data_IF_977329034963
#
_entry.id   IF_977329034963
#
_cell.length_a   1.000
_cell.length_b   1.000
_cell.length_c   1.000
_cell.angle_alpha   90.00
_cell.angle_beta   90.00
_cell.angle_gamma   90.00
#
_symmetry.space_group_name_H-M   'P 1'
#
loop_
_entity.id
_entity.type
_entity.pdbx_description
1 polymer ?
#
# COMPACT_ATOMS: atom_id res chain seq x y z
N UNK A 1 12.09 -7.33 2.40
CA UNK A 1 11.90 -8.54 2.81
C UNK A 1 10.87 -8.63 1.98
N UNK A 2 11.03 -9.70 0.88
CA UNK A 2 9.59 -9.75 -0.43
C UNK A 2 9.12 -10.88 0.14
N UNK A 3 7.89 -11.41 -0.31
CA UNK A 3 7.01 -11.72 0.12
C UNK A 3 7.79 -13.67 0.40
N UNK A 4 6.77 -14.23 1.68
CA UNK A 4 7.26 -15.39 1.16
C UNK A 4 8.01 -16.15 2.62
N UNK A 5 9.10 -15.75 3.15
CA UNK A 5 9.70 -16.05 4.45
C UNK A 5 10.18 -17.10 4.18
N UNK A 6 11.15 -17.77 5.30
CA UNK A 6 11.95 -18.60 5.11
C UNK A 6 10.96 -20.04 4.60
N UNK A 7 9.45 -19.96 4.98
CA UNK A 7 8.85 -21.21 4.98
C UNK A 7 8.38 -21.59 3.87
N UNK A 8 8.58 -20.75 2.50
CA UNK A 8 8.23 -21.01 1.48
C UNK A 8 9.24 -20.48 0.76
N UNK A 9 10.45 -21.12 0.57
CA UNK A 9 11.93 -21.29 -0.35
C UNK A 9 12.01 -20.96 -1.80
N UNK A 10 10.84 -21.41 -3.14
CA UNK A 10 10.83 -21.40 -4.25
C UNK A 10 9.72 -20.12 -4.17
N UNK A 11 8.74 -19.77 -3.48
CA UNK A 11 8.13 -18.46 -3.84
C UNK A 11 9.12 -17.40 -3.46
N UNK A 12 9.78 -17.17 -2.30
CA UNK A 12 10.40 -16.45 -1.63
C UNK A 12 11.68 -16.14 -3.06
N UNK A 13 12.48 -17.03 -3.62
CA UNK A 13 13.53 -16.81 -4.27
C UNK A 13 12.88 -15.99 -5.72
N UNK A 14 11.57 -16.79 -6.29
CA UNK A 14 11.14 -16.26 -7.27
C UNK A 14 10.47 -15.16 -7.04
N UNK A 15 9.95 -14.59 -5.83
CA UNK A 15 9.31 -12.75 -5.32
C UNK A 15 11.20 -12.34 -5.27
N UNK A 16 12.39 -12.67 -4.85
CA UNK A 16 13.20 -11.84 -5.10
C UNK A 16 13.85 -11.24 -6.17
N UNK A 17 13.67 -12.64 -7.11
CA UNK A 17 14.54 -12.48 -8.52
C UNK A 17 13.67 -11.38 -9.45
N UNK A 18 11.76 -11.22 -8.70
CA UNK A 18 11.15 -10.33 -9.49
C UNK A 18 11.32 -9.26 -8.84
N UNK A 19 11.42 -9.44 -8.14
CA UNK A 19 11.52 -7.45 -7.31
C UNK A 19 12.86 -7.21 -7.22
N UNK A 20 13.99 -7.58 -7.65
CA UNK A 20 15.19 -6.92 -7.65
C UNK A 20 14.84 -6.94 -9.59
N UNK A 21 14.73 -7.29 -10.58
CA UNK A 21 14.66 -7.02 -11.69
C UNK A 21 13.46 -5.95 -12.12
N UNK A 22 12.43 -5.54 -11.17
CA UNK A 22 11.78 -4.40 -11.14
C UNK A 22 12.43 -3.62 -10.56
N UNK A 23 12.91 -3.35 -9.60
CA UNK A 23 13.77 -1.80 -9.01
C UNK A 23 14.71 -1.63 -9.75
N UNK A 24 15.74 -2.41 -10.51
CA UNK A 24 16.13 -2.26 -11.47
C UNK A 24 15.90 -1.71 -12.70
N UNK A 25 15.03 -2.29 -13.58
CA UNK A 25 14.42 -1.44 -14.65
C UNK A 25 13.06 -0.85 -15.07
N UNK A 26 12.29 -0.37 -13.25
CA UNK A 26 11.07 0.17 -14.04
C UNK A 26 11.42 1.18 -14.34
N UNK A 27 10.66 1.70 -15.96
CA UNK A 27 10.62 3.28 -16.77
C UNK A 27 11.04 4.29 -15.95
N UNK A 28 12.17 5.04 -16.07
CA UNK A 28 12.44 6.05 -15.54
C UNK A 28 11.11 7.41 -15.63
N UNK A 29 10.65 7.14 -16.73
CA UNK A 29 9.32 7.88 -16.77
C UNK A 29 7.97 8.00 -15.17
N UNK A 30 7.91 7.13 -15.06
CA UNK A 30 7.16 6.85 -13.31
C UNK A 30 7.93 6.31 -12.25
N UNK A 31 7.35 7.02 -11.26
CA UNK A 31 8.38 6.49 -10.33
C UNK A 31 7.81 5.51 -9.28
N UNK A 32 8.19 4.93 -8.64
CA UNK A 32 8.79 3.99 -7.55
C UNK A 32 8.33 4.91 -6.42
N UNK A 33 7.44 3.63 -5.59
CA UNK A 33 7.54 4.45 -4.11
C UNK A 33 7.32 3.14 -3.10
N UNK A 34 8.52 2.96 -2.47
CA UNK A 34 8.74 1.70 -1.55
C UNK A 34 7.66 2.33 -0.04
N UNK A 35 6.95 1.23 -0.17
CA UNK A 35 6.34 1.14 1.14
C UNK A 35 6.96 -0.24 2.01
N UNK A 36 7.42 -0.24 3.27
CA UNK A 36 8.76 -1.20 3.85
C UNK A 36 7.83 -1.91 5.17
N UNK A 37 8.61 -3.39 5.27
CA UNK A 37 8.13 -3.93 6.34
C UNK A 37 7.83 -2.86 7.81
N UNK A 38 9.03 -1.69 8.26
CA UNK A 38 8.88 -0.98 9.09
C UNK A 38 7.49 -0.12 9.30
N UNK A 39 6.99 0.06 7.73
CA UNK A 39 5.38 1.10 8.42
C UNK A 39 4.66 0.00 8.15
N UNK A 40 4.47 -0.95 7.70
CA UNK A 40 3.20 -1.80 7.37
C UNK A 40 2.97 -2.67 9.09
N UNK A 41 4.27 -2.55 9.67
CA UNK A 41 3.79 -3.61 11.21
C UNK A 41 3.17 -2.06 12.09
N UNK A 42 3.57 -1.04 11.97
CA UNK A 42 3.14 0.10 12.78
C UNK A 42 1.83 0.34 12.30
N UNK A 43 0.78 0.39 11.46
CA UNK A 43 -0.42 0.64 10.52
C UNK A 43 -1.24 -0.67 10.77
N UNK A 44 -1.98 -0.47 11.61
CA UNK A 44 -3.71 -1.22 12.08
C UNK A 44 -4.25 -0.54 11.35
N UNK A 45 -5.23 -1.95 10.55
CA UNK A 45 -6.68 -1.36 10.35
C UNK A 45 -7.72 -2.82 10.29
N UNK A 46 -8.97 -2.59 10.26
CA UNK A 46 -9.68 -3.53 10.02
C UNK A 46 -10.31 -4.42 11.61
N UNK A 47 -10.02 -3.76 12.18
CA UNK A 47 -10.25 -3.38 13.96
C UNK A 47 -12.21 -2.99 14.19
N UNK A 48 -12.02 -3.10 15.18
CA UNK A 48 -13.58 -2.77 16.13
C UNK A 48 -14.19 -1.50 15.18
N UNK A 49 -13.39 -0.35 14.93
CA UNK A 49 -14.33 0.61 14.20
C UNK A 49 -14.54 0.12 12.89
N UNK A 50 -13.90 -0.42 12.17
CA UNK A 50 -14.15 -0.96 11.31
C UNK A 50 -15.48 -1.97 11.03
N UNK A 51 -15.50 -3.08 11.83
CA UNK A 51 -16.59 -3.74 11.94
C UNK A 51 -17.83 -3.68 12.55
N UNK A 52 -17.62 -2.81 13.08
CA UNK A 52 -18.94 -1.94 13.18
C UNK A 52 -20.23 -0.74 12.85
N UNK A 53 -19.07 -0.24 11.57
CA UNK A 53 -19.48 0.60 10.85
C UNK A 53 -20.37 -0.11 9.88
N UNK A 54 -21.67 1.25 9.19
CA UNK A 54 -22.91 0.35 8.81
C UNK A 54 -22.29 -0.41 7.43
N UNK A 55 -21.46 -0.32 6.69
CA UNK A 55 -21.24 -0.98 5.28
C UNK A 55 -20.49 -2.43 5.95
N UNK A 56 -20.17 -2.22 7.08
CA UNK A 56 -20.02 -3.93 7.68
C UNK A 56 -20.71 -4.61 8.75
N UNK A 57 -21.97 -3.92 9.10
CA UNK A 57 -23.21 -4.72 9.93
C UNK A 57 -23.99 -5.57 8.55
N UNK A 58 -24.08 -5.23 7.80
CA UNK A 58 -24.69 -6.36 6.37
C UNK A 58 -23.58 -7.47 6.20
N UNK A 59 -23.93 -8.51 5.60
CA UNK A 59 -23.27 -9.60 4.74
C UNK A 59 -21.85 -9.18 4.13
N UNK A 60 -20.99 -8.28 4.78
CA UNK A 60 -19.98 -7.63 4.04
C UNK A 60 -18.90 -8.81 4.06
N UNK A 61 -18.48 -9.12 2.69
CA UNK A 61 -17.47 -10.50 2.33
C UNK A 61 -16.10 -10.01 3.34
N UNK A 62 -15.53 -8.41 3.17
CA UNK A 62 -14.48 -8.00 3.66
C UNK A 62 -14.39 -8.05 5.15
N UNK A 63 -15.26 -8.20 5.85
CA UNK A 63 -15.43 -7.82 7.33
C UNK A 63 -15.22 -9.53 7.58
N UNK A 64 -16.36 -10.72 6.68
CA UNK A 64 -16.61 -12.12 7.00
C UNK A 64 -14.50 -12.82 6.56
N UNK A 65 -14.08 -11.99 6.01
CA UNK A 65 -12.43 -12.56 5.57
C UNK A 65 -11.45 -11.86 6.46
N UNK A 66 -11.79 -10.94 6.92
CA UNK A 66 -11.03 -10.06 7.65
C UNK A 66 -11.40 -10.69 9.23
N UNK A 67 -12.49 -11.52 9.71
CA UNK A 67 -12.61 -12.30 11.17
C UNK A 67 -12.57 -13.53 10.86
N UNK A 68 -12.25 -14.07 9.75
CA UNK A 68 -11.79 -15.47 9.72
C UNK A 68 -10.14 -15.45 9.49
N UNK A 69 -9.30 -14.39 8.72
CA UNK A 69 -7.86 -14.10 8.97
C UNK A 69 -7.45 -13.91 10.32
N UNK A 70 -8.36 -13.05 11.05
CA UNK A 70 -7.62 -12.84 12.08
C UNK A 70 -8.33 -13.90 13.43
N UNK A 71 -8.75 -14.72 13.17
CA UNK A 71 -9.55 -15.93 14.18
C UNK A 71 -10.42 -15.22 15.21
N UNK A 72 -11.09 -14.05 14.75
CA UNK A 72 -12.34 -13.41 15.59
C UNK A 72 -12.45 -12.03 15.50
N UNK A 73 -13.45 -11.94 15.91
CA UNK A 73 -14.06 -10.53 15.95
C UNK A 73 -13.44 -9.29 16.70
N UNK A 74 -12.74 -7.87 15.97
CA UNK A 74 -12.75 -7.16 16.21
C UNK A 74 -11.47 -6.90 16.84
N UNK A 75 -10.91 -7.65 16.14
CA UNK A 75 -9.30 -7.75 15.97
C UNK A 75 -8.26 -6.53 15.00
N UNK A 76 -7.44 -6.45 14.41
CA UNK A 76 -6.72 -6.03 13.76
C UNK A 76 -5.27 -6.73 13.00
N UNK A 77 -5.81 -5.86 12.15
CA UNK A 77 -4.36 -6.40 11.54
C UNK A 77 -3.27 -5.43 11.02
N UNK A 78 -1.70 -5.76 10.93
CA UNK A 78 -0.59 -5.08 10.50
C UNK A 78 -1.12 -4.99 8.76
N UNK A 79 -0.73 -3.38 8.50
CA UNK A 79 -1.45 -3.25 7.12
C UNK A 79 -0.87 -2.64 6.50
N UNK A 80 0.57 -3.54 5.46
CA UNK A 80 1.43 -3.55 4.48
C UNK A 80 0.95 -3.44 3.30
N UNK A 81 0.08 -4.15 2.50
CA UNK A 81 -1.05 -3.87 1.09
C UNK A 81 -1.61 -2.85 1.35
N UNK A 82 -3.05 -3.11 2.60
CA UNK A 82 -3.95 -2.13 2.72
C UNK A 82 -3.43 -0.16 2.76
N UNK A 83 -2.10 -0.36 3.37
CA UNK A 83 -1.39 0.94 3.02
C UNK A 83 -0.61 1.86 1.83
N UNK A 84 0.05 0.56 1.15
CA UNK A 84 0.14 0.16 -0.33
C UNK A 84 -0.94 0.94 -1.29
N UNK A 85 -2.26 0.15 -1.32
CA UNK A 85 -3.22 0.43 -1.63
C UNK A 85 -4.14 2.18 -1.67
N UNK A 86 -4.13 2.16 -0.73
CA UNK A 86 -4.32 3.78 0.38
C UNK A 86 -3.66 4.72 -0.68
N UNK A 87 -2.47 4.64 -0.95
CA UNK A 87 -1.26 5.78 -1.31
C UNK A 87 -1.90 5.42 -2.60
N UNK A 88 -1.40 4.49 -3.33
CA UNK A 88 -1.26 4.26 -4.75
C UNK A 88 -3.11 5.14 -5.42
N UNK A 89 -4.16 4.43 -4.11
CA UNK A 89 -5.55 4.77 -5.09
C UNK A 89 -5.94 6.40 -4.93
N UNK A 90 -4.92 7.06 -3.86
CA UNK A 90 -5.11 8.82 -3.09
C UNK A 90 -3.75 9.01 -3.75
N UNK A 91 -3.11 9.21 -4.16
CA UNK A 91 -1.71 9.55 -4.05
C UNK A 91 -1.04 9.81 -2.51
N UNK A 92 0.06 10.30 -2.36
CA UNK A 92 0.37 10.29 -0.99
C UNK A 92 0.53 11.73 -0.70
N UNK A 93 -0.09 12.84 -0.88
CA UNK A 93 -0.63 13.98 -1.33
C UNK A 93 -1.72 14.22 -0.52
N UNK A 94 -2.99 13.17 -1.06
CA UNK A 94 -3.62 13.06 -0.22
C UNK A 94 -4.22 11.93 0.94
N UNK A 95 -3.22 11.92 1.29
CA UNK A 95 -3.18 10.99 2.67
C UNK A 95 -1.93 11.94 4.15
N UNK A 96 -3.02 12.50 4.52
CA UNK A 96 -2.15 13.07 5.95
C UNK A 96 -1.17 12.45 6.87
N UNK A 97 -1.52 11.49 6.66
CA UNK A 97 -0.71 10.24 7.72
C UNK A 97 0.40 9.97 7.11
N UNK A 98 1.38 10.03 6.06
CA UNK A 98 1.95 9.46 5.53
C UNK A 98 2.77 10.91 4.55
N UNK A 99 4.18 10.82 4.16
CA UNK A 99 4.72 11.31 3.01
C UNK A 99 5.55 10.89 2.22
N UNK A 100 6.37 11.30 0.94
CA UNK A 100 7.39 11.14 0.61
C UNK A 100 8.65 11.14 1.42
N UNK A 101 10.09 10.72 1.34
CA UNK A 101 11.02 10.80 2.34
C UNK A 101 11.83 12.29 1.46
N UNK A 102 11.75 12.72 2.37
CA UNK A 102 12.52 14.47 1.92
C UNK A 102 14.39 14.08 2.08
N UNK A 103 14.57 14.52 1.00
CA UNK A 103 16.68 14.41 1.04
C UNK A 103 16.78 12.90 1.02
N UNK A 104 16.05 11.85 0.69
CA UNK A 104 16.16 10.90 0.34
C UNK A 104 16.44 10.15 -1.25
N UNK A 105 17.45 10.78 -2.11
CA UNK A 105 17.65 10.06 -3.16
C UNK A 105 18.33 8.99 -3.22
N UNK A 106 18.65 8.26 -4.35
CA UNK A 106 18.92 6.88 -4.51
C UNK A 106 18.20 6.20 -5.54
N UNK A 107 18.56 4.87 -4.85
CA UNK A 107 17.69 3.79 -5.54
C UNK A 107 17.31 2.88 -4.10
N UNK A 108 16.38 1.90 -4.24
CA UNK A 108 16.37 0.98 -3.42
C UNK A 108 17.36 -0.19 -4.44
N UNK A 109 18.42 -1.33 -3.72
CA UNK A 109 19.22 -2.34 -4.11
C UNK A 109 18.06 -3.49 -3.99
N UNK A 110 17.67 -4.72 -4.32
CA UNK A 110 17.33 -5.96 -3.99
C UNK A 110 18.38 -6.60 -3.88
N UNK A 111 18.52 -7.72 -3.11
CA UNK A 111 19.41 -8.93 -3.68
C UNK A 111 18.54 -10.02 -4.86
N UNK A 112 18.98 -10.28 -5.71
CA UNK A 112 18.05 -11.20 -5.97
C UNK A 112 17.48 -12.68 -5.89
N UNK A 113 18.31 -13.14 -4.60
CA UNK A 113 18.80 -14.56 -3.95
C UNK A 113 17.79 -14.61 -2.68
N UNK A 114 18.30 -13.50 -2.07
CA UNK A 114 18.02 -13.24 -0.66
C UNK A 114 16.89 -12.87 -0.51
N UNK A 115 16.16 -11.54 -1.69
CA UNK A 115 15.26 -10.30 -1.25
C UNK A 115 15.42 -9.42 -0.28
N UNK A 116 16.81 -9.28 0.28
CA UNK A 116 17.20 -8.50 1.33
C UNK A 116 17.64 -7.06 0.66
N UNK A 117 16.59 -5.70 1.09
CA UNK A 117 16.88 -4.73 0.36
C UNK A 117 17.66 -3.68 1.17
N UNK A 118 18.27 -2.95 0.67
CA UNK A 118 18.71 -1.52 1.49
C UNK A 118 18.48 -0.41 -0.02
N UNK A 119 18.29 0.60 1.12
CA UNK A 119 18.51 2.33 0.69
C UNK A 119 20.35 2.35 0.02
N UNK A 120 20.31 2.82 -0.85
CA UNK A 120 21.38 3.30 -1.37
C UNK A 120 21.66 4.94 -1.67
N UNK A 121 21.95 5.96 -0.99
CA UNK A 121 22.13 6.97 -1.34
C UNK A 121 22.56 7.26 -2.33
N UNK A 122 22.21 8.46 -3.18
CA UNK A 122 22.84 8.97 -4.43
C UNK A 122 22.27 9.90 -4.98
N UNK A 123 22.33 10.17 -6.77
CA UNK A 123 21.82 11.16 -7.31
C UNK A 123 20.44 10.95 -7.31
N UNK A 124 20.03 12.01 -7.37
CA UNK A 124 17.76 12.05 -7.76
C UNK A 124 17.87 10.72 -8.74
N UNK A 125 16.54 9.63 -8.39
CA UNK A 125 16.39 8.85 -9.40
C UNK A 125 14.88 9.00 -9.22
N UNK A 126 13.90 8.19 -10.18
CA UNK A 126 12.45 7.90 -10.47
C UNK A 126 11.65 7.35 -9.10
N UNK A 127 12.91 6.84 -7.54
CA UNK A 127 12.50 5.89 -6.63
C UNK A 127 12.85 6.90 -5.06
N UNK A 128 12.01 6.86 -4.07
CA UNK A 128 11.42 7.17 -2.83
C UNK A 128 10.85 6.35 -2.10
N UNK A 129 10.67 6.67 -0.92
CA UNK A 129 10.13 6.15 -0.04
C UNK A 129 9.56 6.49 0.69
N UNK A 130 8.08 5.84 1.44
CA UNK A 130 6.92 6.52 2.23
C UNK A 130 7.75 6.15 3.68
N UNK A 131 7.46 7.35 4.27
CA UNK A 131 7.55 8.14 5.56
C UNK A 131 5.98 7.99 5.95
N UNK A 132 6.09 7.10 7.60
CA UNK A 132 4.96 7.29 8.41
C UNK A 132 4.73 8.57 9.41
N UNK A 133 4.08 9.33 8.77
CA UNK A 133 3.47 10.50 9.99
C UNK A 133 2.72 10.22 11.01
N UNK A 134 1.58 9.72 10.98
CA UNK A 134 0.79 8.97 12.19
C UNK A 134 0.50 7.74 11.88
N UNK A 135 0.79 6.72 12.26
CA UNK A 135 0.48 5.13 12.42
C UNK A 135 -1.41 4.57 12.78
N UNK A 136 -1.67 5.52 13.38
CA UNK A 136 -3.55 5.30 13.72
C UNK A 136 -4.13 6.05 13.00
N UNK A 137 -3.48 7.25 12.22
CA UNK A 137 -4.55 8.52 11.29
C UNK A 137 -4.06 7.37 10.30
N UNK A 138 -3.18 6.48 9.52
CA UNK A 138 -3.00 5.91 8.39
C UNK A 138 -4.31 4.51 8.56
N UNK A 139 -4.19 4.01 9.62
CA UNK A 139 -5.46 2.79 9.89
C UNK A 139 -6.60 3.44 10.47
N UNK A 140 -6.90 4.68 10.59
CA UNK A 140 -8.35 5.07 10.47
C UNK A 140 -9.07 5.37 9.16
N UNK A 141 -7.91 5.73 7.97
CA UNK A 141 -7.81 6.09 6.67
C UNK A 141 -8.62 4.79 5.90
N UNK A 142 -7.81 4.06 6.45
CA UNK A 142 -7.97 2.96 5.65
C UNK A 142 -9.31 1.93 5.71
N UNK A 143 -10.19 2.15 7.21
CA UNK A 143 -11.09 1.99 7.69
C UNK A 143 -12.07 2.41 7.73
N UNK A 144 -11.92 3.83 6.98
CA UNK A 144 -13.03 4.61 6.39
C UNK A 144 -13.47 4.47 5.31
N UNK A 145 -12.18 4.10 4.08
CA UNK A 145 -12.48 3.22 2.98
C UNK A 145 -13.48 1.93 2.76
N UNK A 146 -12.86 1.22 3.86
CA UNK A 146 -13.38 -0.07 4.20
C UNK A 146 -15.09 0.08 4.08
N UNK A 147 -15.26 1.46 5.30
CA UNK A 147 -16.62 1.75 5.70
C UNK A 147 -17.34 2.47 4.89
N UNK A 148 -17.01 2.84 3.25
CA UNK A 148 -17.78 2.89 2.42
C UNK A 148 -18.45 1.89 1.18
N UNK A 149 -19.71 2.51 0.89
CA UNK A 149 -20.43 1.57 0.23
C UNK A 149 -19.68 1.38 -1.21
N UNK A 150 -19.62 0.57 -1.93
CA UNK A 150 -19.41 1.11 -3.46
C UNK A 150 -20.42 1.95 -4.16
N UNK A 151 -19.77 3.10 -4.99
CA UNK A 151 -20.61 3.83 -5.27
C UNK A 151 -21.13 3.39 -6.67
N UNK A 152 -21.98 3.11 -6.91
CA UNK A 152 -22.80 2.34 -7.92
C UNK A 152 -22.84 3.42 -9.05
N UNK A 153 -22.41 4.43 -9.10
CA UNK A 153 -22.57 5.12 -10.36
C UNK A 153 -21.46 6.21 -10.14
N UNK A 154 -20.38 6.02 -10.82
CA UNK A 154 -19.47 7.05 -11.14
C UNK A 154 -20.54 8.76 -11.82
N UNK A 155 -20.11 9.45 -10.96
CA UNK A 155 -20.73 11.11 -11.27
C UNK A 155 -20.34 10.94 -12.45
N UNK A 156 -20.95 11.22 -13.79
CA UNK A 156 -20.73 11.43 -15.38
C UNK A 156 -19.81 12.68 -15.25
N UNK A 157 -18.63 12.62 -14.92
CA UNK A 157 -17.83 14.21 -14.71
C UNK A 157 -18.86 15.27 -16.45
N UNK A 158 -18.91 16.15 -16.60
CA UNK A 158 -20.08 17.04 -16.64
C UNK A 158 -18.33 17.67 -17.72
N UNK A 159 -17.52 16.59 -17.97
CA UNK A 159 -16.21 17.36 -18.43
C UNK A 159 -16.46 16.79 -20.34
N UNK A 160 -17.23 16.74 -20.80
CA UNK A 160 -17.60 16.58 -22.60
C UNK A 160 -17.33 17.90 -23.17
N UNK A 161 -16.52 18.71 -23.00
CA UNK A 161 -16.01 19.53 -24.02
C UNK A 161 -14.69 19.92 -24.01
N UNK A 162 -13.79 19.83 -25.42
CA UNK A 162 -12.86 20.40 -26.02
C UNK A 162 -11.76 19.19 -26.22
N UNK A 163 -12.35 17.69 -26.87
CA UNK A 163 -11.09 16.92 -27.73
C UNK A 163 -11.90 16.93 -29.27
N UNK A 164 -11.57 18.41 -29.62
CA UNK A 164 -11.61 18.74 -31.34
C UNK A 164 -9.98 18.37 -31.34
N UNK A 165 -9.79 17.40 -32.26
CA UNK A 165 -8.38 16.91 -32.93
C UNK A 165 -8.37 18.57 -34.00
N UNK A 166 -7.04 19.37 -33.82
CA UNK A 166 -6.44 19.66 -34.50
C UNK A 166 -4.60 19.43 -34.39
#
# INVERSE_FOLDING_TARGET
NVCGGRRNEHNHFVASVAASYVAAHWPPSSKVIWSGYELGVMVQSGGATFQRCSAAKSRNPVKAAMVSYMGGPNRSRFSWDPLTTLVAARGVEHVPSVAFCEGCDGVNLIDAKTGENRWVAGAPRNQTYLVLKDAKGAGDAIDRLLCQKPMLAWPRQQHASDCSLA
#
